data_IF_766793397592
#
_entry.id   IF_766793397592
#
_cell.length_a   1.000
_cell.length_b   1.000
_cell.length_c   1.000
_cell.angle_alpha   90.00
_cell.angle_beta   90.00
_cell.angle_gamma   90.00
#
_symmetry.space_group_name_H-M   'P 1'
#
loop_
_entity.id
_entity.type
_entity.pdbx_description
1 polymer ?
#
# COMPACT_ATOMS: atom_id res chain seq x y z
N UNK A 1 -72.46 -23.06 3.46
CA UNK A 1 -71.53 -21.58 3.78
C UNK A 1 -70.28 -22.56 3.25
N UNK A 2 -69.15 -22.09 2.10
CA UNK A 2 -67.93 -21.46 2.24
C UNK A 2 -66.84 -21.83 3.25
N UNK A 3 -65.54 -21.80 3.22
CA UNK A 3 -64.80 -22.43 2.11
C UNK A 3 -63.37 -23.42 2.15
N UNK A 4 -62.97 -23.54 1.01
CA UNK A 4 -61.83 -24.46 0.84
C UNK A 4 -60.85 -23.62 1.19
N UNK A 5 -59.66 -24.02 1.56
CA UNK A 5 -58.26 -23.39 2.01
C UNK A 5 -57.12 -23.76 2.08
N UNK A 6 -56.63 -24.83 0.87
CA UNK A 6 -55.23 -24.79 0.65
C UNK A 6 -54.17 -24.10 0.64
N UNK A 7 -53.16 -24.39 1.20
CA UNK A 7 -52.05 -24.22 0.59
C UNK A 7 -50.42 -23.81 1.83
N UNK A 8 -49.30 -24.61 1.31
CA UNK A 8 -47.94 -24.41 1.54
C UNK A 8 -47.40 -23.92 2.55
N UNK A 9 -46.69 -24.82 2.84
CA UNK A 9 -45.02 -24.65 3.17
C UNK A 9 -44.56 -23.75 2.63
N UNK A 10 -43.79 -22.38 3.04
CA UNK A 10 -42.73 -21.39 2.17
C UNK A 10 -41.82 -21.33 3.67
N UNK A 11 -40.90 -22.45 3.37
CA UNK A 11 -39.80 -22.24 3.90
C UNK A 11 -38.91 -20.69 3.32
N UNK A 12 -39.14 -20.24 3.55
CA UNK A 12 -38.27 -18.48 3.37
C UNK A 12 -36.61 -18.56 3.94
N UNK A 13 -35.96 -19.42 3.65
CA UNK A 13 -34.76 -19.18 3.60
C UNK A 13 -33.90 -18.75 2.84
N UNK A 14 -34.23 -17.44 2.81
CA UNK A 14 -33.60 -16.51 1.45
C UNK A 14 -31.99 -16.08 2.23
N UNK A 15 -31.05 -16.79 1.12
CA UNK A 15 -29.87 -16.65 1.31
C UNK A 15 -29.32 -15.04 0.85
N UNK A 16 -29.21 -14.82 2.61
CA UNK A 16 -28.70 -13.28 2.99
C UNK A 16 -26.94 -13.44 2.59
N UNK A 17 -26.16 -14.56 1.71
CA UNK A 17 -24.85 -14.58 2.20
C UNK A 17 -23.66 -14.45 0.53
N UNK A 18 -24.27 -13.38 -0.13
CA UNK A 18 -23.19 -13.39 -1.57
C UNK A 18 -23.22 -11.92 -1.83
N UNK A 19 -23.10 -10.64 -0.46
CA UNK A 19 -22.68 -9.64 -1.11
C UNK A 19 -21.16 -9.34 -0.63
N UNK A 20 -20.39 -10.12 0.41
CA UNK A 20 -19.28 -10.10 0.71
C UNK A 20 -18.35 -10.10 -0.24
N UNK A 21 -18.50 -10.80 -1.24
CA UNK A 21 -17.22 -11.05 -2.10
C UNK A 21 -16.96 -9.93 -2.96
N UNK A 22 -17.86 -9.25 -3.96
CA UNK A 22 -17.16 -7.74 -4.45
C UNK A 22 -16.43 -6.91 -3.67
N UNK A 23 -16.71 -6.96 -2.71
CA UNK A 23 -15.55 -5.82 -1.71
C UNK A 23 -14.10 -6.14 -1.73
N UNK A 24 -14.10 -7.33 -1.40
CA UNK A 24 -12.81 -8.21 -1.22
C UNK A 24 -11.95 -7.74 -2.92
N UNK A 25 -12.91 -8.61 -3.58
CA UNK A 25 -12.09 -8.45 -5.41
C UNK A 25 -11.64 -7.06 -5.54
N UNK A 26 -12.56 -5.99 -5.22
CA UNK A 26 -12.48 -4.48 -6.03
C UNK A 26 -11.06 -4.17 -5.02
N UNK A 27 -11.23 -4.26 -3.66
CA UNK A 27 -9.80 -3.76 -2.43
C UNK A 27 -8.37 -4.32 -3.52
N UNK A 28 -8.50 -5.91 -3.74
CA UNK A 28 -7.34 -6.49 -4.43
C UNK A 28 -6.69 -6.10 -5.53
N UNK A 29 -8.11 -5.48 -6.40
CA UNK A 29 -7.60 -4.95 -7.62
C UNK A 29 -7.38 -3.17 -7.11
N UNK A 30 -7.54 -2.76 -6.45
CA UNK A 30 -7.30 -1.20 -6.39
C UNK A 30 -5.83 -1.20 -5.51
N UNK A 31 -5.52 -2.29 -4.77
CA UNK A 31 -4.04 -2.59 -4.47
C UNK A 31 -3.20 -2.71 -5.66
N UNK A 32 -3.43 -3.85 -6.41
CA UNK A 32 -2.56 -4.09 -7.71
C UNK A 32 -2.46 -3.27 -8.68
N UNK A 33 -3.78 -2.07 -8.78
CA UNK A 33 -3.46 -0.79 -9.97
C UNK A 33 -2.42 -0.21 -9.36
N UNK A 34 -2.68 0.16 -7.43
CA UNK A 34 -1.51 1.47 -7.43
C UNK A 34 -0.02 0.62 -7.88
N UNK A 35 0.09 -0.61 -7.15
CA UNK A 35 1.25 -1.34 -7.16
C UNK A 35 1.78 -0.99 -8.51
N UNK A 36 1.09 -1.51 -9.62
CA UNK A 36 1.55 -1.41 -11.29
C UNK A 36 2.14 -0.08 -11.53
N UNK A 37 1.06 0.92 -10.80
CA UNK A 37 1.04 2.65 -11.44
C UNK A 37 2.51 3.07 -10.70
N UNK A 38 3.06 2.15 -9.54
CA UNK A 38 4.24 3.08 -8.48
C UNK A 38 5.51 3.30 -9.80
N UNK A 39 5.90 2.37 -10.64
CA UNK A 39 6.98 2.71 -11.24
C UNK A 39 7.07 3.64 -12.62
N UNK A 40 5.90 4.00 -12.92
CA UNK A 40 5.43 4.59 -14.07
C UNK A 40 5.07 6.24 -13.38
N UNK A 41 4.42 6.24 -11.87
CA UNK A 41 4.10 7.74 -11.34
C UNK A 41 5.07 8.55 -11.55
N UNK A 42 4.86 9.70 -11.89
CA UNK A 42 5.60 11.72 -12.05
C UNK A 42 5.37 12.00 -10.96
N UNK A 43 6.19 11.98 -9.78
CA UNK A 43 6.01 12.63 -8.30
C UNK A 43 6.80 13.35 -7.83
N UNK A 44 6.54 14.39 -7.54
CA UNK A 44 7.41 15.41 -6.69
C UNK A 44 6.66 15.67 -5.34
N UNK A 45 7.29 15.37 -4.39
CA UNK A 45 7.01 15.52 -2.56
C UNK A 45 7.87 15.66 -1.74
N UNK A 46 7.09 15.75 -0.52
CA UNK A 46 7.76 15.59 0.50
C UNK A 46 7.22 14.34 1.04
N UNK A 47 8.01 13.47 1.88
CA UNK A 47 7.27 12.43 3.15
C UNK A 47 7.91 12.63 4.15
N UNK A 48 7.40 11.71 5.09
CA UNK A 48 7.69 12.12 6.38
C UNK A 48 7.60 10.86 7.12
N UNK A 49 8.35 9.84 7.38
CA UNK A 49 9.00 8.51 7.90
C UNK A 49 9.04 8.84 9.70
N UNK A 50 7.90 8.02 10.17
CA UNK A 50 8.19 8.28 11.80
C UNK A 50 8.25 6.70 12.15
N UNK A 51 9.06 6.33 12.73
CA UNK A 51 9.45 5.05 13.37
C UNK A 51 9.82 4.63 14.83
N UNK A 52 8.36 4.05 15.37
CA UNK A 52 8.54 4.07 17.07
C UNK A 52 9.60 2.60 17.39
N UNK A 53 10.35 2.87 18.13
CA UNK A 53 11.22 1.68 18.21
C UNK A 53 11.35 1.50 19.99
N UNK A 54 11.47 0.18 20.59
CA UNK A 54 11.93 0.42 21.85
C UNK A 54 12.66 1.67 22.45
N UNK A 55 13.63 2.09 21.89
CA UNK A 55 14.19 3.03 22.60
C UNK A 55 14.25 4.58 22.34
N UNK A 56 12.50 4.73 21.72
CA UNK A 56 12.32 5.89 21.69
C UNK A 56 11.61 6.19 19.94
N UNK A 57 11.28 7.48 19.24
CA UNK A 57 10.75 7.44 18.10
C UNK A 57 11.95 8.66 17.05
N UNK A 58 12.19 7.79 16.03
CA UNK A 58 12.99 8.11 14.83
C UNK A 58 12.26 9.11 14.11
N UNK A 59 12.18 10.59 13.39
CA UNK A 59 11.48 11.19 12.42
C UNK A 59 12.75 11.45 11.73
N UNK A 60 12.21 10.91 10.24
CA UNK A 60 12.55 11.66 8.75
C UNK A 60 12.08 12.40 8.25
N UNK A 61 12.49 12.97 7.19
CA UNK A 61 11.64 13.93 6.23
C UNK A 61 12.51 14.21 5.47
N UNK A 62 12.30 13.79 4.02
CA UNK A 62 12.70 13.20 2.90
C UNK A 62 11.94 13.95 1.65
N UNK A 63 12.40 14.87 1.19
CA UNK A 63 12.06 15.26 -0.17
C UNK A 63 12.45 14.63 -1.54
N UNK A 64 11.31 13.88 -2.46
CA UNK A 64 11.42 12.91 -3.07
C UNK A 64 10.86 13.39 -4.76
N UNK A 65 11.45 12.76 -5.69
CA UNK A 65 11.48 12.75 -7.03
C UNK A 65 11.13 11.50 -7.79
N UNK A 66 10.12 10.91 -8.49
CA UNK A 66 9.98 9.52 -9.31
C UNK A 66 9.80 10.28 -10.13
N UNK A 67 9.72 9.33 -11.16
CA UNK A 67 9.72 9.51 -12.66
C UNK A 67 10.48 8.52 -13.31
N UNK A 68 9.81 7.22 -14.04
CA UNK A 68 10.07 6.37 -15.45
C UNK A 68 11.00 5.50 -14.45
N UNK A 69 10.42 4.60 -13.22
CA UNK A 69 11.43 4.28 -12.88
C UNK A 69 12.56 4.21 -12.31
N UNK A 70 12.56 5.94 -12.23
CA UNK A 70 14.09 6.49 -11.56
C UNK A 70 13.66 7.16 -10.10
N UNK A 71 14.15 7.24 -9.07
CA UNK A 71 14.16 7.72 -8.21
C UNK A 71 15.00 8.52 -7.37
N UNK A 72 14.93 9.97 -6.78
CA UNK A 72 15.53 10.77 -5.77
C UNK A 72 15.28 11.00 -5.09
N UNK A 73 15.78 10.83 -3.61
CA UNK A 73 15.29 11.06 -2.12
C UNK A 73 16.51 12.09 -1.38
N UNK A 74 16.35 13.28 -1.12
CA UNK A 74 17.04 13.88 -0.26
C UNK A 74 16.77 14.14 1.77
N UNK A 75 17.29 13.10 2.14
CA UNK A 75 17.06 13.89 3.57
C UNK A 75 17.37 15.06 4.19
N UNK A 76 16.03 15.93 4.54
CA UNK A 76 15.60 17.03 4.82
C UNK A 76 15.80 16.86 6.34
N UNK A 77 15.33 15.94 6.94
CA UNK A 77 15.81 15.90 8.59
C UNK A 77 15.60 14.61 9.06
N UNK A 78 16.45 14.62 10.00
CA UNK A 78 16.24 13.02 10.80
C UNK A 78 18.29 12.41 10.91
N UNK A 79 18.21 11.15 11.05
CA UNK A 79 20.05 10.75 11.00
C UNK A 79 20.38 10.73 10.02
N UNK A 80 19.85 11.03 8.98
CA UNK A 80 20.17 10.68 7.63
C UNK A 80 20.68 12.44 6.85
N UNK A 81 20.51 13.36 7.54
CA UNK A 81 20.43 14.96 6.77
C UNK A 81 21.54 14.98 6.39
N UNK A 82 21.03 15.46 4.65
CA UNK A 82 22.04 15.50 3.79
C UNK A 82 22.22 14.51 2.59
N UNK A 83 22.33 13.56 3.11
CA UNK A 83 22.32 12.26 2.45
C UNK A 83 20.99 12.07 1.49
N UNK A 84 21.35 11.33 0.38
CA UNK A 84 21.02 11.31 -0.97
C UNK A 84 20.53 9.89 -1.15
N UNK A 85 19.59 9.47 -1.67
CA UNK A 85 19.42 7.88 -2.45
C UNK A 85 18.90 8.40 -4.08
N UNK A 86 19.48 7.88 -4.91
CA UNK A 86 19.50 8.12 -6.48
C UNK A 86 19.33 6.31 -6.42
N UNK A 87 17.98 6.28 -7.41
CA UNK A 87 17.85 4.58 -8.10
C UNK A 87 17.66 5.23 -9.44
N UNK A 88 18.49 4.31 -10.55
CA UNK A 88 18.21 4.52 -11.68
C UNK A 88 18.89 3.13 -12.40
N UNK A 89 18.42 2.93 -13.31
CA UNK A 89 18.61 1.02 -13.95
C UNK A 89 19.28 0.21 -13.13
N UNK A 90 18.27 0.01 -11.94
CA UNK A 90 18.14 -0.98 -11.33
C UNK A 90 19.49 -0.78 -10.50
N UNK A 91 20.06 0.25 -10.17
CA UNK A 91 21.42 0.47 -9.15
C UNK A 91 20.56 1.36 -8.63
N UNK A 92 21.08 1.30 -6.84
CA UNK A 92 20.73 2.23 -6.22
C UNK A 92 22.35 2.54 -5.57
N UNK A 93 22.05 4.26 -5.31
CA UNK A 93 23.77 4.68 -5.10
C UNK A 93 22.91 5.85 -3.82
N UNK A 94 23.38 5.06 -2.37
CA UNK A 94 23.44 5.64 -1.48
C UNK A 94 24.86 6.94 -1.58
N UNK A 95 24.08 8.05 -1.25
CA UNK A 95 25.69 9.20 -1.46
C UNK A 95 25.56 9.68 -0.52
N UNK A 96 26.40 9.83 0.22
CA UNK A 96 26.23 10.32 2.01
C UNK A 96 27.47 11.45 2.19
N UNK A 97 27.64 12.88 2.06
CA UNK A 97 28.51 14.13 2.29
C UNK A 97 29.14 13.85 3.11
N UNK A 98 28.18 13.76 4.50
CA UNK A 98 28.84 13.21 6.18
C UNK A 98 30.04 12.74 5.89
N UNK A 99 30.03 11.56 5.33
CA UNK A 99 31.09 10.30 5.16
C UNK A 99 32.07 10.70 4.04
N UNK A 100 31.87 11.36 3.03
CA UNK A 100 32.41 11.46 1.68
C UNK A 100 32.39 10.55 0.82
N UNK A 101 31.84 9.50 0.95
CA UNK A 101 30.96 8.13 0.31
C UNK A 101 29.97 8.14 -0.69
N UNK A 102 29.96 7.33 -1.51
CA UNK A 102 29.21 6.69 -2.12
C UNK A 102 29.18 4.99 -2.62
N UNK A 103 28.19 4.54 -1.75
CA UNK A 103 27.89 3.15 -1.78
C UNK A 103 26.74 2.80 -3.20
N UNK A 104 27.18 1.44 -3.90
CA UNK A 104 26.37 1.44 -4.96
C UNK A 104 25.74 0.10 -4.55
N UNK A 105 24.51 -0.25 -5.33
CA UNK A 105 24.00 -1.58 -4.50
C UNK A 105 22.89 -1.69 -5.90
N UNK A 106 23.10 -3.43 -6.29
CA UNK A 106 22.38 -3.90 -7.43
C UNK A 106 21.47 -5.11 -6.72
N UNK A 107 20.23 -4.62 -6.37
CA UNK A 107 19.65 -5.70 -5.93
C UNK A 107 18.87 -6.17 -6.96
N UNK A 108 18.35 -7.70 -6.59
CA UNK A 108 17.61 -8.43 -7.99
C UNK A 108 16.45 -7.80 -8.41
N UNK A 109 15.47 -7.29 -9.47
CA UNK A 109 14.78 -7.35 -9.60
C UNK A 109 13.62 -7.58 -9.03
N UNK A 110 12.79 -6.88 -8.22
CA UNK A 110 11.25 -8.36 -8.16
C UNK A 110 10.51 -8.94 -8.70
N UNK A 111 10.19 -10.16 -8.27
CA UNK A 111 9.04 -11.06 -9.58
C UNK A 111 7.98 -9.94 -9.69
N UNK A 112 7.68 -10.06 -10.86
CA UNK A 112 6.53 -9.87 -11.49
C UNK A 112 5.55 -10.10 -10.45
N UNK A 113 5.69 -11.53 -9.76
CA UNK A 113 4.61 -11.96 -8.96
C UNK A 113 4.85 -11.29 -7.42
N UNK A 114 5.04 -10.49 -6.76
CA UNK A 114 5.48 -9.92 -5.66
C UNK A 114 4.15 -9.40 -5.56
N UNK A 115 2.90 -9.00 -5.97
CA UNK A 115 1.68 -8.58 -5.10
C UNK A 115 0.50 -9.69 -5.15
N UNK A 116 0.94 -10.55 -6.29
CA UNK A 116 0.55 -11.96 -6.40
C UNK A 116 0.79 -12.66 -5.06
N UNK A 117 1.37 -12.79 -4.69
CA UNK A 117 2.73 -13.70 -3.64
C UNK A 117 2.03 -12.87 -1.98
N UNK A 118 2.31 -11.87 -2.28
CA UNK A 118 1.10 -10.79 -1.07
C UNK A 118 0.07 -11.23 -0.59
N UNK A 119 -1.21 -11.23 -1.93
CA UNK A 119 -2.48 -11.25 -1.72
C UNK A 119 -2.81 -12.74 -1.66
N UNK A 120 -1.98 -13.76 -1.74
CA UNK A 120 -1.76 -15.28 -1.26
C UNK A 120 -1.41 -15.33 0.43
N UNK A 121 -1.08 -14.13 0.75
CA UNK A 121 -0.53 -14.71 2.62
C UNK A 121 -1.35 -13.65 3.33
N UNK A 122 -2.54 -12.12 2.75
CA UNK A 122 -2.60 -11.42 3.34
C UNK A 122 -4.11 -11.02 2.78
N UNK A 123 -5.01 -10.75 3.54
CA UNK A 123 -6.28 -10.27 2.74
C UNK A 123 -6.19 -8.83 3.26
N UNK A 124 -6.87 -8.42 1.98
CA UNK A 124 -7.15 -6.97 1.50
C UNK A 124 -8.64 -6.23 2.10
N UNK A 125 -8.68 -5.26 2.55
CA UNK A 125 -10.05 -5.17 2.73
C UNK A 125 -10.43 -3.38 2.84
N UNK A 126 -10.97 -2.76 2.28
CA UNK A 126 -11.23 -1.72 2.32
C UNK A 126 -11.89 -0.64 3.24
N UNK A 127 -11.62 -0.02 3.97
CA UNK A 127 -11.89 0.63 5.48
C UNK A 127 -12.41 1.73 5.71
N UNK A 128 -12.50 2.23 4.32
CA UNK A 128 -13.17 3.26 4.52
C UNK A 128 -12.16 4.79 3.42
N UNK A 129 -12.35 5.95 3.40
CA UNK A 129 -11.83 6.91 2.35
C UNK A 129 -11.27 8.24 3.92
N UNK A 130 -10.66 8.56 3.30
CA UNK A 130 -9.81 9.80 4.13
C UNK A 130 -9.18 10.79 2.71
N UNK A 131 -8.63 12.24 3.54
CA UNK A 131 -8.11 13.42 2.57
C UNK A 131 -7.04 13.56 2.95
N UNK A 132 -6.03 12.73 2.83
CA UNK A 132 -4.27 13.24 3.40
C UNK A 132 -3.73 13.62 1.80
N UNK A 133 -2.91 14.93 2.49
CA UNK A 133 -2.08 15.95 1.75
C UNK A 133 -2.95 16.52 0.95
N UNK A 134 -4.73 16.62 1.37
CA UNK A 134 -5.06 17.56 0.71
C UNK A 134 -5.76 16.67 -0.55
N UNK A 135 -5.60 15.63 -1.25
CA UNK A 135 -6.44 14.12 -2.08
C UNK A 135 -6.97 13.41 -1.28
N UNK A 136 -7.87 12.97 -1.80
CA UNK A 136 -8.41 12.03 -1.49
C UNK A 136 -8.06 10.90 -1.71
N UNK A 137 -8.33 9.89 -0.61
CA UNK A 137 -7.70 8.25 -0.53
C UNK A 137 -8.84 7.51 -0.10
N UNK A 138 -8.89 5.99 -0.84
CA UNK A 138 -9.33 4.89 -0.36
C UNK A 138 -8.04 4.15 0.62
N UNK A 139 -9.04 3.83 1.56
CA UNK A 139 -7.74 3.59 2.91
C UNK A 139 -8.53 1.97 2.77
N UNK A 140 -6.84 0.71 2.50
CA UNK A 140 -7.31 -0.65 2.49
C UNK A 140 -6.47 -0.72 3.86
N UNK A 141 -7.02 -2.12 4.28
CA UNK A 141 -6.20 -2.58 4.99
C UNK A 141 -5.81 -3.97 5.01
N UNK A 142 -4.39 -4.46 5.39
CA UNK A 142 -4.14 -5.50 4.61
C UNK A 142 -3.86 -6.27 5.72
N UNK A 143 -4.25 -7.56 6.16
CA UNK A 143 -4.03 -8.17 7.49
C UNK A 143 -3.73 -9.85 7.07
N UNK A 144 -2.51 -10.27 7.32
CA UNK A 144 -2.19 -11.33 7.49
C UNK A 144 -3.17 -12.43 7.79
N UNK A 145 -2.90 -13.66 6.16
CA UNK A 145 -3.80 -14.98 7.00
C UNK A 145 -3.60 -15.36 8.15
N UNK A 146 -2.26 -16.10 8.18
CA UNK A 146 -1.41 -16.68 9.52
C UNK A 146 -1.04 -15.55 10.15
N UNK A 147 -1.12 -16.08 11.72
CA UNK A 147 -0.24 -15.52 12.40
C UNK A 147 0.70 -14.93 12.83
N UNK A 148 1.33 -14.32 13.32
CA UNK A 148 3.34 -13.67 13.42
C UNK A 148 3.11 -12.51 12.45
N UNK A 149 2.95 -12.59 11.71
CA UNK A 149 2.75 -11.58 10.94
C UNK A 149 2.11 -10.10 10.59
N UNK A 150 2.56 -8.83 10.41
CA UNK A 150 2.75 -7.70 10.78
C UNK A 150 1.27 -7.13 9.85
N UNK A 151 0.31 -6.79 10.37
CA UNK A 151 -0.72 -5.57 9.73
C UNK A 151 -0.44 -4.35 8.52
N UNK A 152 -0.85 -4.13 7.71
CA UNK A 152 -0.48 -2.75 6.82
C UNK A 152 -2.07 -2.07 7.07
N UNK A 153 -1.61 -0.71 7.17
CA UNK A 153 -2.55 0.64 6.76
C UNK A 153 -2.48 0.96 5.61
N UNK A 154 -2.80 1.27 4.75
CA UNK A 154 -2.62 1.88 3.27
C UNK A 154 -3.21 3.10 2.90
N UNK A 155 -2.88 4.13 2.30
CA UNK A 155 -4.42 5.12 1.76
C UNK A 155 -3.56 5.63 0.54
N UNK A 156 -4.55 4.96 -0.48
CA UNK A 156 -4.30 4.40 -1.83
C UNK A 156 -4.88 6.23 -2.54
N UNK A 157 -4.42 7.04 -3.04
CA UNK A 157 -4.88 8.02 -3.99
C UNK A 157 -5.54 7.85 -5.07
N UNK A 158 -7.02 8.04 -4.61
CA UNK A 158 -8.06 7.92 -5.82
C UNK A 158 -7.94 8.12 -7.34
N UNK A 159 -7.30 9.08 -7.43
CA UNK A 159 -6.54 9.72 -8.73
C UNK A 159 -5.89 9.24 -9.50
N UNK A 160 -5.17 8.74 -8.96
CA UNK A 160 -3.56 8.55 -9.53
C UNK A 160 -3.08 6.96 -9.24
#
# INVERSE_FOLDING_TARGET
MRRDGFIWIAVILTAAFLSTTSRGEEAESLLKGAYRAEDTLQVHGIKETIATLPRGTVKARVEFWQSDGRRLQIYLAGPLTGDKVLEMKGSIYYISPKFRRVTVTHPPAPPSSVIDLLLRNYKVERVGEDLIAKRKCVILQIKPIYRGNPSRKVWIDSET
#
